data_IF_293691850825
#
_entry.id   IF_293691850825
#
_cell.length_a   1.000
_cell.length_b   1.000
_cell.length_c   1.000
_cell.angle_alpha   90.00
_cell.angle_beta   90.00
_cell.angle_gamma   90.00
#
_symmetry.space_group_name_H-M   'P 1'
#
loop_
_entity.id
_entity.type
_entity.pdbx_description
1 polymer ?
#
# COMPACT_ATOMS: atom_id res chain seq x y z
N UNK A 1 11.80 -13.95 10.34
CA UNK A 1 12.99 -14.59 9.58
C UNK A 1 13.42 -13.77 8.48
N UNK A 2 12.12 -14.14 7.46
CA UNK A 2 11.88 -13.60 6.48
C UNK A 2 12.06 -12.01 6.07
N UNK A 3 11.86 -11.44 6.85
CA UNK A 3 11.84 -10.23 6.97
C UNK A 3 13.15 -9.16 7.33
N UNK A 4 14.44 -10.39 7.09
CA UNK A 4 15.80 -10.00 6.90
C UNK A 4 16.37 -10.18 5.76
N UNK A 5 17.47 -9.59 5.26
CA UNK A 5 18.17 -9.79 4.06
C UNK A 5 18.57 -11.28 4.13
N UNK A 6 18.51 -11.84 2.57
CA UNK A 6 18.88 -13.46 2.46
C UNK A 6 19.89 -14.20 2.79
N UNK A 7 20.84 -13.38 3.32
CA UNK A 7 22.25 -13.80 3.68
C UNK A 7 21.93 -13.54 5.29
N UNK A 8 21.26 -12.93 5.84
CA UNK A 8 21.42 -12.46 7.44
C UNK A 8 20.22 -13.75 8.08
N UNK A 9 19.52 -14.81 7.04
CA UNK A 9 18.60 -15.38 7.77
C UNK A 9 19.05 -16.58 8.11
N UNK A 10 18.51 -16.91 9.55
CA UNK A 10 18.89 -18.52 9.80
C UNK A 10 19.24 -19.77 9.15
N UNK A 11 20.05 -20.61 8.91
CA UNK A 11 20.29 -21.53 7.96
C UNK A 11 19.30 -23.00 8.47
N UNK A 12 18.78 -23.25 9.75
CA UNK A 12 18.19 -23.90 10.51
C UNK A 12 17.25 -22.97 12.17
N UNK A 13 16.47 -23.82 12.19
CA UNK A 13 15.60 -23.27 13.74
C UNK A 13 15.35 -24.93 14.39
N UNK A 14 14.45 -24.79 16.19
CA UNK A 14 13.96 -26.23 16.76
C UNK A 14 12.85 -25.53 16.39
N UNK A 15 12.08 -26.59 16.43
CA UNK A 15 10.61 -26.48 16.33
C UNK A 15 10.38 -27.05 18.16
N UNK A 16 9.33 -26.54 18.50
CA UNK A 16 8.17 -26.20 19.42
C UNK A 16 8.63 -27.86 20.17
N UNK A 17 8.85 -29.07 19.42
CA UNK A 17 9.20 -30.14 19.59
C UNK A 17 10.24 -30.82 19.34
N UNK A 18 11.18 -30.17 19.70
CA UNK A 18 12.82 -30.05 19.59
C UNK A 18 13.29 -30.55 18.30
N UNK A 19 12.23 -30.60 17.20
CA UNK A 19 12.98 -31.31 15.69
C UNK A 19 13.87 -30.02 15.16
N UNK A 20 15.09 -30.13 14.51
CA UNK A 20 15.67 -29.53 13.73
C UNK A 20 15.38 -29.34 12.51
N UNK A 21 14.71 -28.18 12.17
CA UNK A 21 14.26 -27.52 10.75
C UNK A 21 15.59 -26.56 9.70
N UNK A 22 15.43 -27.66 8.49
CA UNK A 22 17.21 -26.81 7.94
C UNK A 22 16.33 -26.20 6.80
N UNK A 23 16.60 -24.98 6.64
CA UNK A 23 16.16 -24.20 5.36
C UNK A 23 16.98 -24.55 3.90
N UNK A 24 15.80 -25.25 2.96
CA UNK A 24 16.52 -25.30 1.71
C UNK A 24 16.52 -23.76 1.05
N UNK A 25 18.07 -23.13 1.08
CA UNK A 25 18.46 -22.06 0.99
C UNK A 25 18.57 -21.95 -0.84
N UNK A 26 18.42 -22.53 -1.46
CA UNK A 26 17.74 -22.76 -2.80
C UNK A 26 16.71 -22.31 -3.47
N UNK A 27 15.33 -22.87 -2.94
CA UNK A 27 14.60 -22.54 -2.45
C UNK A 27 14.04 -21.05 -2.04
N UNK A 28 14.83 -20.77 -0.68
CA UNK A 28 14.81 -19.52 -0.07
C UNK A 28 15.48 -18.37 -1.01
N UNK A 29 16.54 -18.40 -1.84
CA UNK A 29 16.74 -17.70 -2.62
C UNK A 29 15.79 -17.34 -3.75
N UNK A 30 15.63 -18.27 -4.56
CA UNK A 30 14.17 -18.07 -5.66
C UNK A 30 13.15 -17.62 -5.26
N UNK A 31 12.82 -17.53 -3.93
CA UNK A 31 11.21 -16.94 -3.16
C UNK A 31 11.42 -15.25 -2.84
N UNK A 32 12.53 -15.59 -2.22
CA UNK A 32 12.89 -14.03 -2.04
C UNK A 32 13.39 -13.03 -3.93
N UNK A 33 13.94 -13.83 -4.16
CA UNK A 33 13.96 -12.77 -5.89
C UNK A 33 12.65 -12.74 -6.67
N UNK A 34 11.54 -13.47 -5.83
CA UNK A 34 9.92 -13.61 -6.68
C UNK A 34 9.44 -12.68 -6.00
N UNK A 35 9.74 -12.34 -4.50
CA UNK A 35 9.51 -11.08 -3.68
C UNK A 35 9.80 -9.94 -4.20
N UNK A 36 11.18 -9.45 -4.61
CA UNK A 36 11.81 -8.65 -5.21
C UNK A 36 11.37 -7.98 -6.82
N UNK A 37 10.68 -9.00 -7.43
CA UNK A 37 10.00 -8.63 -8.69
C UNK A 37 9.04 -8.32 -8.76
N UNK A 38 7.91 -8.38 -7.44
CA UNK A 38 7.01 -8.09 -6.69
C UNK A 38 7.21 -6.29 -6.42
N UNK A 39 7.98 -5.92 -5.78
CA UNK A 39 8.72 -4.38 -5.40
C UNK A 39 8.77 -3.83 -6.68
N UNK A 40 9.78 -4.13 -7.55
CA UNK A 40 9.83 -3.25 -8.89
C UNK A 40 8.33 -3.14 -9.73
N UNK A 41 7.41 -4.02 -9.50
CA UNK A 41 6.33 -3.33 -10.48
C UNK A 41 5.64 -2.18 -9.24
N UNK A 42 5.44 -2.20 -8.17
CA UNK A 42 4.64 -1.70 -6.90
C UNK A 42 5.46 -0.07 -7.01
N UNK A 43 7.00 -0.19 -7.11
CA UNK A 43 7.80 0.92 -7.24
C UNK A 43 7.19 1.60 -8.47
N UNK A 44 7.09 1.21 -9.58
CA UNK A 44 7.41 1.17 -11.09
C UNK A 44 5.53 2.29 -10.90
N UNK A 45 4.73 1.13 -10.10
CA UNK A 45 3.21 1.95 -10.36
C UNK A 45 3.45 3.63 -9.17
N UNK A 46 4.08 3.34 -8.26
CA UNK A 46 4.11 4.33 -7.12
C UNK A 46 4.40 5.63 -8.06
N UNK A 47 5.75 5.39 -8.64
CA UNK A 47 5.98 6.61 -9.46
C UNK A 47 5.09 6.85 -10.79
N UNK A 48 4.01 6.49 -10.82
CA UNK A 48 3.06 6.88 -11.96
C UNK A 48 2.14 8.24 -11.04
N UNK A 49 2.26 8.52 -9.45
CA UNK A 49 2.12 9.25 -9.09
C UNK A 49 2.57 10.35 -8.36
N UNK A 50 3.99 9.81 -7.59
CA UNK A 50 4.56 10.04 -7.20
C UNK A 50 5.71 10.41 -8.00
N UNK A 51 6.45 10.67 -9.02
CA UNK A 51 7.46 11.29 -9.79
C UNK A 51 9.08 10.92 -9.38
N UNK A 52 8.77 11.97 -8.36
CA UNK A 52 10.05 12.89 -8.12
C UNK A 52 10.22 12.25 -6.25
N UNK A 53 10.92 11.38 -6.08
CA UNK A 53 11.49 10.72 -4.60
C UNK A 53 12.06 11.86 -3.87
N UNK A 54 11.58 12.27 -2.97
CA UNK A 54 12.60 13.51 -1.81
C UNK A 54 12.73 12.31 -0.79
N UNK A 55 13.83 12.52 -0.59
CA UNK A 55 14.68 11.53 0.84
C UNK A 55 14.69 12.27 1.87
N UNK A 56 13.48 11.97 2.53
CA UNK A 56 13.58 13.02 3.81
C UNK A 56 14.34 12.10 5.21
N UNK A 57 14.70 12.18 5.26
CA UNK A 57 15.87 11.71 6.14
C UNK A 57 15.15 11.81 7.94
N UNK A 58 15.79 10.60 8.59
CA UNK A 58 14.57 10.85 10.12
C UNK A 58 15.84 9.90 10.93
N UNK A 59 16.08 11.07 12.14
CA UNK A 59 16.95 10.50 13.03
C UNK A 59 16.65 10.10 14.34
N UNK A 60 15.24 10.48 14.80
CA UNK A 60 14.51 9.69 15.86
C UNK A 60 13.45 8.75 15.32
N UNK A 61 13.02 7.89 16.79
CA UNK A 61 11.33 7.46 16.40
C UNK A 61 10.44 7.96 16.41
N UNK A 62 10.64 9.44 16.62
CA UNK A 62 9.39 10.16 16.41
C UNK A 62 9.09 10.96 14.98
N UNK A 63 10.62 11.19 14.94
CA UNK A 63 10.99 11.39 13.27
C UNK A 63 10.39 10.55 11.98
N UNK A 64 10.62 8.88 12.75
CA UNK A 64 9.94 8.08 11.45
C UNK A 64 8.48 7.87 11.52
N UNK A 65 7.69 8.69 12.74
CA UNK A 65 6.48 8.49 12.52
C UNK A 65 5.60 9.31 11.97
N UNK A 66 6.80 10.72 11.99
CA UNK A 66 5.89 12.01 11.44
C UNK A 66 6.13 11.56 9.85
N UNK A 67 7.23 10.91 9.42
CA UNK A 67 7.30 10.73 7.99
C UNK A 67 6.07 9.56 7.55
N UNK A 68 5.78 9.30 8.68
CA UNK A 68 4.55 7.97 8.22
C UNK A 68 2.81 8.80 8.03
N UNK A 69 2.98 9.86 8.90
CA UNK A 69 1.81 10.62 9.24
C UNK A 69 2.49 11.88 7.94
N UNK A 70 3.53 12.10 7.28
CA UNK A 70 3.03 13.00 6.25
C UNK A 70 2.88 12.24 5.05
N UNK A 71 3.58 11.36 4.89
CA UNK A 71 2.96 10.18 3.53
C UNK A 71 1.55 10.24 3.54
N UNK A 72 0.67 9.78 4.89
CA UNK A 72 -0.53 9.86 5.00
C UNK A 72 -1.05 10.94 4.12
N UNK A 73 -0.98 12.08 4.84
CA UNK A 73 -1.17 13.40 4.24
C UNK A 73 -1.10 14.14 2.87
N UNK A 74 -0.01 13.02 2.32
CA UNK A 74 0.74 13.60 1.12
C UNK A 74 -0.57 12.20 0.47
N UNK A 75 -1.16 11.30 0.41
CA UNK A 75 -1.76 10.32 0.44
C UNK A 75 -3.22 10.86 -0.03
N UNK A 76 -3.57 11.31 1.06
CA UNK A 76 -5.15 12.10 1.36
C UNK A 76 -5.47 13.76 0.06
N UNK A 77 -4.18 14.11 -0.02
CA UNK A 77 -4.12 15.37 -0.95
C UNK A 77 -4.14 15.20 -2.43
N UNK A 78 -3.46 13.67 -2.44
CA UNK A 78 -3.54 13.04 -3.52
C UNK A 78 -4.75 12.40 -4.06
N UNK A 79 -5.47 11.64 -3.12
CA UNK A 79 -6.65 11.29 -3.16
C UNK A 79 -8.04 12.62 -3.90
N UNK A 80 -7.50 13.90 -2.75
CA UNK A 80 -8.80 14.88 -3.30
C UNK A 80 -8.47 15.83 -4.61
N UNK A 81 -7.21 15.36 -5.16
CA UNK A 81 -6.45 16.12 -6.42
C UNK A 81 -6.48 15.51 -7.56
N UNK A 82 -6.08 14.20 -7.79
CA UNK A 82 -5.97 13.50 -8.68
C UNK A 82 -7.30 12.10 -8.70
N UNK A 83 -7.54 12.05 -7.59
CA UNK A 83 -8.81 10.80 -6.85
C UNK A 83 -7.98 9.48 -6.86
N UNK A 84 -7.14 9.26 -6.99
CA UNK A 84 -6.35 8.03 -5.97
C UNK A 84 -5.13 8.27 -5.48
N UNK A 85 -4.94 7.50 -4.28
CA UNK A 85 -3.02 7.16 -3.65
C UNK A 85 -2.48 6.08 -3.73
N UNK A 86 -1.46 6.09 -3.88
CA UNK A 86 -0.84 4.57 -3.80
C UNK A 86 0.39 4.58 -2.90
N UNK A 87 0.53 3.39 -1.60
CA UNK A 87 1.63 2.77 -1.09
C UNK A 87 0.80 3.85 0.49
N UNK A 88 0.08 3.95 0.45
CA UNK A 88 -0.71 4.68 1.65
C UNK A 88 -0.66 4.23 3.15
N UNK A 89 0.08 4.75 4.05
CA UNK A 89 0.18 4.32 5.41
C UNK A 89 -1.35 4.06 6.07
N UNK A 90 -1.18 2.77 6.54
CA UNK A 90 -2.42 2.28 7.48
C UNK A 90 -1.60 1.68 8.87
N UNK A 91 -2.72 2.06 9.74
CA UNK A 91 -1.98 1.89 10.91
C UNK A 91 -3.25 1.63 12.04
N UNK A 92 -3.21 0.58 13.18
CA UNK A 92 -4.38 0.60 14.39
C UNK A 92 -3.55 -0.47 15.42
N UNK A 93 -4.97 -0.63 16.42
CA UNK A 93 -4.72 -1.73 17.34
C UNK A 93 -5.62 -2.59 17.00
N UNK A 94 -5.17 -3.69 16.87
CA UNK A 94 -6.63 -5.25 16.27
C UNK A 94 -6.21 -6.29 17.45
N UNK A 95 -7.10 -6.41 17.84
CA UNK A 95 -7.08 -7.78 18.84
C UNK A 95 -5.66 -7.62 19.57
N UNK A 96 -5.84 -6.46 20.02
CA UNK A 96 -4.67 -6.01 21.12
C UNK A 96 -3.21 -5.45 20.67
N UNK A 97 -3.14 -6.34 19.48
CA UNK A 97 -1.67 -5.84 18.91
C UNK A 97 -1.67 -4.91 17.90
N UNK A 98 -0.69 -4.07 17.83
CA UNK A 98 -0.39 -3.26 16.96
C UNK A 98 0.36 -3.53 15.54
N UNK A 99 -1.18 -3.01 14.82
CA UNK A 99 -0.69 -3.58 13.09
C UNK A 99 -0.29 -2.31 12.40
N UNK A 100 0.64 -2.38 11.51
CA UNK A 100 0.93 -1.27 10.47
C UNK A 100 1.25 -2.29 9.09
N UNK A 101 0.44 -1.34 8.20
CA UNK A 101 0.27 -1.81 6.88
C UNK A 101 0.47 -0.71 5.89
N UNK A 102 0.50 -1.03 4.61
CA UNK A 102 0.80 -0.19 3.57
C UNK A 102 -0.59 -0.57 2.35
N UNK A 103 -1.35 0.19 2.32
CA UNK A 103 -2.47 0.24 0.90
C UNK A 103 -1.80 0.38 -0.50
N UNK A 104 -1.80 -0.77 -1.35
CA UNK A 104 -1.01 -0.05 -2.52
C UNK A 104 -1.77 1.54 -3.12
N UNK A 105 -3.30 0.58 -3.64
CA UNK A 105 -3.81 1.70 -4.33
C UNK A 105 -5.71 1.87 -3.22
N UNK A 106 -5.64 2.96 -3.08
CA UNK A 106 -7.13 3.87 -2.74
C UNK A 106 -7.39 4.67 -3.65
N UNK A 107 -8.46 4.44 -3.93
CA UNK A 107 -9.57 5.07 -5.42
C UNK A 107 -10.36 6.14 -5.30
N UNK A 108 -11.10 7.52 -5.43
CA UNK A 108 -12.27 8.04 -5.13
C UNK A 108 -13.08 7.66 -6.29
N UNK A 109 -14.86 7.21 -5.90
CA UNK A 109 -15.88 6.90 -6.65
C UNK A 109 -17.06 7.97 -6.21
N UNK A 110 -17.59 8.69 -7.47
CA UNK A 110 -18.74 9.14 -6.81
C UNK A 110 -19.52 8.31 -6.35
N UNK A 111 -20.40 8.46 -5.70
CA UNK A 111 -21.92 7.97 -4.37
C UNK A 111 -22.98 9.04 -5.36
N UNK A 112 -23.67 8.39 -6.00
CA UNK A 112 -24.73 8.72 -6.77
C UNK A 112 -25.82 9.51 -5.54
N UNK A 113 -26.33 10.62 -5.65
CA UNK A 113 -27.30 10.41 -4.87
C UNK A 113 -28.52 9.71 -5.43
N UNK A 114 -28.99 8.84 -4.29
CA UNK A 114 -30.13 8.05 -4.11
C UNK A 114 -31.26 9.48 -4.93
N UNK A 115 -31.43 8.99 -6.24
CA UNK A 115 -32.89 10.20 -6.57
C UNK A 115 -33.72 9.36 -5.90
N UNK A 116 -34.67 10.24 -4.49
CA UNK A 116 -35.79 10.20 -3.71
C UNK A 116 -36.74 9.65 -5.02
N UNK A 117 -37.05 8.18 -5.37
CA UNK A 117 -38.26 7.93 -6.17
C UNK A 117 -39.16 8.17 -4.95
N UNK A 118 -39.59 9.01 -4.53
CA UNK A 118 -40.56 9.18 -3.81
C UNK A 118 -41.86 9.12 -4.74
N UNK A 119 -42.64 7.91 -4.82
CA UNK A 119 -43.33 7.24 -5.56
C UNK A 119 -44.20 8.39 -5.23
N UNK A 120 -44.58 9.35 -6.39
CA UNK A 120 -46.00 9.96 -6.47
C UNK A 120 -47.09 8.98 -7.01
N UNK A 121 -48.03 8.39 -5.95
CA UNK A 121 -49.06 8.33 -6.98
C UNK A 121 -50.32 9.44 -7.10
N UNK A 122 -49.69 9.76 -7.99
CA UNK A 122 -50.95 10.79 -8.60
C UNK A 122 -52.17 10.42 -9.38
N UNK A 123 -53.13 10.51 -9.19
CA UNK A 123 -54.75 10.02 -9.88
C UNK A 123 -54.40 10.53 -11.48
N UNK A 124 -55.23 9.80 -12.14
CA UNK A 124 -55.38 9.76 -13.76
C UNK A 124 -56.76 11.29 -13.66
N UNK A 125 -56.37 12.13 -13.95
CA UNK A 125 -57.23 12.96 -14.73
C UNK A 125 -56.44 14.19 -15.22
N UNK A 126 -56.60 14.13 -16.87
CA UNK A 126 -56.86 15.09 -17.69
C UNK A 126 -55.71 16.46 -18.24
N UNK A 127 -55.44 16.46 -19.48
CA UNK A 127 -54.75 17.55 -20.15
C UNK A 127 -55.31 18.41 -20.26
N UNK A 128 -54.73 19.87 -19.60
CA UNK A 128 -55.29 21.19 -20.16
C UNK A 128 -53.76 22.04 -20.11
N UNK A 129 -53.54 22.20 -21.85
CA UNK A 129 -52.80 23.47 -22.18
C UNK A 129 -52.86 24.66 -21.59
N UNK A 130 -52.51 25.78 -21.12
CA UNK A 130 -52.48 26.61 -21.51
C UNK A 130 -50.94 27.18 -21.04
N UNK A 131 -50.65 28.06 -22.26
CA UNK A 131 -49.15 28.97 -22.61
C UNK A 131 -49.54 29.95 -21.65
N UNK A 132 -48.62 30.74 -21.65
CA UNK A 132 -48.60 32.66 -21.33
C UNK A 132 -48.90 32.93 -20.32
N UNK A 133 -48.11 33.03 -19.10
CA UNK A 133 -47.91 34.61 -18.33
C UNK A 133 -46.48 34.61 -17.79
N UNK A 134 -46.27 35.40 -18.57
CA UNK A 134 -44.77 36.11 -17.52
C UNK A 134 -44.76 36.49 -16.78
N UNK A 135 -44.46 36.23 -15.42
CA UNK A 135 -44.73 36.86 -14.23
C UNK A 135 -43.32 36.91 -13.77
N UNK A 136 -42.13 37.84 -13.36
CA UNK A 136 -41.30 38.11 -12.81
C UNK A 136 -41.48 38.00 -11.05
N UNK A 137 -41.05 36.52 -10.49
CA UNK A 137 -40.90 35.98 -9.42
C UNK A 137 -39.48 36.12 -9.01
N UNK A 138 -39.43 36.90 -7.41
CA UNK A 138 -37.80 37.00 -6.84
C UNK A 138 -37.13 36.19 -6.87
N UNK A 139 -35.39 35.90 -7.11
CA UNK A 139 -34.31 35.21 -7.35
C UNK A 139 -34.57 35.29 -5.91
N UNK A 140 -34.67 33.57 -5.35
CA UNK A 140 -34.77 33.10 -4.05
C UNK A 140 -32.78 32.54 -4.20
N UNK A 141 -32.27 33.42 -3.36
CA UNK A 141 -30.54 33.14 -3.16
C UNK A 141 -30.93 31.34 -2.88
N UNK A 142 -29.71 30.68 -4.00
CA UNK A 142 -29.02 29.57 -3.42
C UNK A 142 -29.43 28.12 -2.90
N UNK A 143 -29.90 28.12 -4.32
CA UNK A 143 -30.10 25.90 -4.03
C UNK A 143 -28.65 25.89 -4.36
N UNK A 144 -27.45 25.67 -2.95
CA UNK A 144 -26.22 25.42 -3.49
C UNK A 144 -26.98 23.80 -3.38
N UNK A 145 -26.67 23.15 -4.60
CA UNK A 145 -26.73 21.80 -4.89
C UNK A 145 -26.09 21.18 -3.98
N UNK A 146 -26.42 19.88 -3.61
CA UNK A 146 -25.34 19.46 -2.51
C UNK A 146 -24.21 18.65 -3.21
N UNK A 147 -22.80 19.23 -2.67
CA UNK A 147 -21.76 19.01 -2.92
C UNK A 147 -21.68 17.16 -3.15
N UNK A 148 -21.02 16.45 -4.28
CA UNK A 148 -21.11 15.34 -4.13
C UNK A 148 -20.76 14.20 -3.76
N UNK A 149 -21.15 13.36 -2.93
CA UNK A 149 -20.74 12.20 -1.93
C UNK A 149 -19.80 11.45 -2.59
N UNK A 150 -18.48 11.48 -2.06
CA UNK A 150 -17.73 9.91 -2.81
C UNK A 150 -17.63 9.24 -1.78
N UNK A 151 -17.09 7.74 -2.42
CA UNK A 151 -16.72 7.31 -1.54
C UNK A 151 -15.23 6.34 -2.01
N UNK A 152 -14.44 5.42 -0.74
CA UNK A 152 -13.04 5.13 -0.95
C UNK A 152 -13.24 3.73 -1.61
N UNK A 153 -12.79 3.10 -2.65
CA UNK A 153 -12.38 1.37 -2.78
C UNK A 153 -10.79 1.54 -2.48
N UNK A 154 -10.13 0.61 -1.45
CA UNK A 154 -8.89 -0.42 -1.15
C UNK A 154 -8.96 -1.37 -2.77
N UNK A 155 -7.80 -0.89 -3.31
CA UNK A 155 -7.06 -2.04 -4.19
C UNK A 155 -5.82 -2.41 -3.68
N UNK A 156 -5.70 -3.79 -3.76
CA UNK A 156 -4.33 -4.73 -3.51
C UNK A 156 -3.55 -4.91 -5.29
N UNK A 157 -2.48 -4.72 -5.43
CA UNK A 157 -1.77 -5.64 -6.39
C UNK A 157 -1.23 -6.53 -6.70
N UNK A 158 -1.82 -7.27 -7.02
CA UNK A 158 -0.55 -8.85 -6.87
C UNK A 158 0.27 -9.08 -8.18
N UNK A 159 1.40 -9.43 -8.39
CA UNK A 159 2.33 -9.61 -9.52
C UNK A 159 2.04 -11.28 -10.04
N UNK A 160 2.12 -11.80 -10.96
CA UNK A 160 1.94 -12.59 -11.67
C UNK A 160 3.13 -13.18 -12.80
N UNK A 161 3.46 -13.93 -12.80
CA UNK A 161 4.28 -15.02 -13.98
C UNK A 161 3.13 -15.48 -14.85
N UNK A 162 2.42 -15.91 -14.77
CA UNK A 162 1.21 -16.55 -16.02
C UNK A 162 0.08 -15.69 -15.70
N UNK A 163 -0.92 -15.35 -16.78
CA UNK A 163 -1.57 -14.60 -17.26
C UNK A 163 -2.99 -14.78 -16.81
N UNK A 164 -3.40 -16.35 -16.31
CA UNK A 164 -4.09 -17.14 -15.22
C UNK A 164 -4.59 -16.20 -14.36
N UNK A 165 -6.02 -16.40 -13.58
CA UNK A 165 -6.01 -16.03 -12.39
C UNK A 165 -5.77 -17.16 -11.26
N UNK A 166 -5.76 -16.80 -10.03
CA UNK A 166 -5.62 -17.96 -8.81
C UNK A 166 -7.69 -18.01 -8.55
N UNK A 167 -6.89 -19.44 -7.94
CA UNK A 167 -8.07 -19.87 -7.39
C UNK A 167 -9.15 -19.26 -6.48
N UNK A 168 -10.07 -19.07 -5.85
CA UNK A 168 -10.76 -18.71 -4.93
C UNK A 168 -10.00 -18.76 -3.60
N UNK A 169 -9.36 -20.35 -3.58
CA UNK A 169 -8.33 -20.99 -2.60
C UNK A 169 -7.27 -19.65 -2.40
N UNK A 170 -6.52 -19.55 -3.24
CA UNK A 170 -5.40 -18.77 -3.27
C UNK A 170 -5.59 -17.65 -3.32
N UNK A 171 -6.92 -16.98 -3.61
CA UNK A 171 -7.21 -15.39 -3.38
C UNK A 171 -7.19 -15.20 -1.36
N UNK A 172 -7.74 -15.97 -0.38
CA UNK A 172 -7.50 -15.93 0.58
C UNK A 172 -6.50 -15.00 1.08
N UNK A 173 -5.70 -15.32 1.07
CA UNK A 173 -4.31 -14.35 2.08
C UNK A 173 -4.50 -12.82 1.33
N UNK A 174 -4.38 -12.70 0.30
CA UNK A 174 -5.18 -11.45 -0.86
C UNK A 174 -6.20 -10.81 -0.03
N UNK A 175 -6.77 -11.50 0.09
CA UNK A 175 -8.96 -10.77 0.34
C UNK A 175 -8.27 -10.61 2.34
N UNK A 176 -7.75 -11.04 3.16
CA UNK A 176 -7.56 -11.00 4.80
C UNK A 176 -6.97 -9.71 4.25
N UNK A 177 -5.78 -9.56 3.94
CA UNK A 177 -4.79 -8.63 3.71
C UNK A 177 -5.46 -7.14 3.27
N UNK A 178 -6.53 -7.25 2.27
CA UNK A 178 -7.60 -6.19 2.07
C UNK A 178 -8.43 -5.80 3.03
N UNK A 179 -8.75 -7.06 3.27
CA UNK A 179 -9.77 -6.44 4.51
C UNK A 179 -9.21 -5.94 5.92
N UNK A 180 -8.16 -6.23 6.11
CA UNK A 180 -7.58 -5.88 7.42
C UNK A 180 -7.20 -4.34 7.15
N UNK A 181 -6.64 -3.81 5.66
CA UNK A 181 -6.25 -2.58 5.68
C UNK A 181 -7.87 -1.68 5.48
N UNK A 182 -8.82 -2.15 5.03
CA UNK A 182 -10.44 -1.94 4.64
C UNK A 182 -10.30 -1.01 6.60
N UNK A 183 -10.33 -2.37 7.66
CA UNK A 183 -10.86 -2.00 8.90
C UNK A 183 -10.16 -1.09 9.36
N UNK A 184 -8.23 -0.92 9.34
CA UNK A 184 -7.49 0.06 9.70
C UNK A 184 -7.61 1.26 8.91
N UNK A 185 -8.19 1.66 7.63
CA UNK A 185 -8.42 2.82 6.75
C UNK A 185 -9.93 3.27 7.78
N UNK A 186 -11.01 2.75 8.11
CA UNK A 186 -11.75 3.23 8.51
C UNK A 186 -12.06 3.93 9.76
N UNK A 187 -10.81 3.22 10.21
CA UNK A 187 -10.95 3.62 12.05
C UNK A 187 -9.90 4.84 11.81
N UNK A 188 -9.19 5.02 10.87
CA UNK A 188 -8.55 6.28 10.52
C UNK A 188 -8.90 7.27 10.37
N UNK A 189 -10.03 7.11 9.23
CA UNK A 189 -11.33 7.92 8.43
C UNK A 189 -12.25 8.75 9.34
N UNK A 190 -12.78 7.89 10.46
CA UNK A 190 -13.78 7.83 11.22
C UNK A 190 -13.84 9.86 11.62
N UNK A 191 -15.30 9.97 11.46
CA UNK A 191 -15.43 11.29 11.84
C UNK A 191 -16.22 11.00 13.33
N UNK A 192 -17.11 10.17 13.11
CA UNK A 192 -17.78 10.28 14.60
C UNK A 192 -17.11 9.84 15.54
N UNK A 193 -16.20 8.94 15.92
CA UNK A 193 -15.23 8.61 16.40
C UNK A 193 -13.81 8.82 15.90
N UNK A 194 -12.94 9.89 16.26
CA UNK A 194 -11.80 10.30 15.56
C UNK A 194 -10.80 9.40 16.23
N UNK A 195 -10.09 9.14 15.28
CA UNK A 195 -8.94 7.54 15.84
C UNK A 195 -8.23 8.48 17.05
N UNK A 196 -7.66 7.91 18.26
CA UNK A 196 -7.00 8.10 18.90
C UNK A 196 -5.60 7.96 18.69
N UNK A 197 -4.72 8.81 17.93
CA UNK A 197 -3.46 8.45 18.20
C UNK A 197 -1.99 8.37 19.32
N UNK A 198 -2.73 8.41 20.40
CA UNK A 198 -2.14 7.99 21.71
C UNK A 198 -1.76 6.89 22.67
N UNK A 199 -2.73 6.20 21.79
CA UNK A 199 -2.39 4.84 21.98
C UNK A 199 -1.81 4.10 21.03
N UNK A 200 -1.01 4.61 19.93
CA UNK A 200 -0.10 4.28 19.58
C UNK A 200 1.28 5.35 19.80
N UNK A 201 1.59 5.80 20.07
CA UNK A 201 2.18 7.00 21.36
C UNK A 201 2.42 6.03 22.58
N UNK A 202 1.71 5.77 23.16
CA UNK A 202 1.86 4.93 24.45
C UNK A 202 2.48 3.42 24.77
N UNK A 203 2.03 2.83 23.13
CA UNK A 203 2.16 1.40 23.05
C UNK A 203 3.96 1.41 22.79
N UNK A 204 4.36 2.65 21.92
CA UNK A 204 5.66 2.80 21.04
C UNK A 204 6.42 3.58 22.35
N UNK A 205 5.81 4.02 23.33
CA UNK A 205 6.72 5.26 23.98
C UNK A 205 7.26 6.13 23.41
N UNK A 206 6.63 6.60 23.07
CA UNK A 206 7.15 7.82 21.92
C UNK A 206 6.52 9.46 22.36
N UNK A 207 7.04 10.48 22.43
CA UNK A 207 7.07 11.71 23.13
C UNK A 207 6.53 12.44 22.30
N UNK A 208 5.08 12.67 22.23
CA UNK A 208 4.37 13.22 20.73
C UNK A 208 4.44 14.67 20.85
N UNK A 209 4.81 15.63 21.87
CA UNK A 209 5.15 16.77 21.92
C UNK A 209 6.75 17.26 22.02
N UNK A 210 7.77 15.99 21.32
CA UNK A 210 9.00 16.25 21.20
C UNK A 210 9.12 16.72 19.83
N UNK A 211 9.81 18.23 19.98
CA UNK A 211 10.25 18.61 18.72
C UNK A 211 11.44 17.96 17.88
N UNK A 212 11.03 18.08 16.42
CA UNK A 212 12.20 17.82 15.26
C UNK A 212 13.31 18.32 15.28
N UNK A 213 13.69 17.82 14.48
CA UNK A 213 15.06 18.34 14.01
C UNK A 213 15.11 19.20 13.18
N UNK A 214 15.51 20.57 12.59
CA UNK A 214 15.39 21.34 11.94
C UNK A 214 15.91 20.90 10.54
N UNK A 215 16.86 19.89 9.88
CA UNK A 215 17.06 18.94 8.89
C UNK A 215 15.28 18.20 8.63
N UNK A 216 14.81 17.16 9.61
CA UNK A 216 13.65 16.84 8.86
C UNK A 216 12.57 17.48 8.74
N UNK A 217 12.36 18.89 9.28
CA UNK A 217 11.60 19.84 8.88
C UNK A 217 11.31 20.48 7.63
N UNK A 218 12.60 20.48 7.46
CA UNK A 218 13.42 21.60 6.13
C UNK A 218 12.40 20.35 4.74
N UNK A 219 13.53 19.37 5.04
CA UNK A 219 13.05 17.83 3.96
C UNK A 219 11.51 17.53 4.08
N UNK A 220 11.22 17.35 4.98
CA UNK A 220 9.54 16.96 5.12
C UNK A 220 8.43 18.26 4.45
N UNK A 221 8.83 19.91 4.49
CA UNK A 221 7.98 20.72 4.32
C UNK A 221 8.75 20.73 2.46
N UNK A 222 9.78 20.02 2.14
CA UNK A 222 10.40 20.23 0.42
C UNK A 222 9.02 18.62 -0.12
N UNK A 223 8.96 17.79 0.48
CA UNK A 223 8.46 16.70 0.45
C UNK A 223 6.87 17.12 0.42
N UNK A 224 6.35 17.96 1.06
CA UNK A 224 4.74 18.16 1.41
C UNK A 224 4.56 19.20 0.10
N UNK A 225 5.30 19.91 -0.34
CA UNK A 225 5.35 21.00 -1.42
C UNK A 225 5.22 20.38 -2.61
N UNK A 226 6.66 19.77 -2.46
CA UNK A 226 6.66 18.84 -4.33
C UNK A 226 5.30 18.10 -4.62
N UNK A 227 5.04 17.69 -3.62
CA UNK A 227 3.15 16.80 -3.79
C UNK A 227 1.98 17.86 -3.46
N UNK A 228 2.02 18.39 -3.90
CA UNK A 228 0.93 19.65 -4.03
C UNK A 228 0.13 20.28 -2.76
N UNK A 229 0.84 19.67 -1.63
CA UNK A 229 0.40 20.48 -0.12
C UNK A 229 0.76 21.70 -0.02
N UNK A 230 -0.43 22.44 -0.35
CA UNK A 230 0.12 23.93 0.81
C UNK A 230 0.03 24.03 2.28
N UNK A 231 0.99 24.69 2.22
CA UNK A 231 1.75 24.99 4.06
C UNK A 231 0.95 26.36 3.90
N UNK A 232 -0.33 26.05 4.71
CA UNK A 232 -1.63 27.45 5.28
C UNK A 232 -0.93 27.94 6.57
N UNK A 233 0.43 28.08 6.79
CA UNK A 233 1.06 28.55 7.76
C UNK A 233 1.35 27.63 8.77
N UNK A 234 0.90 26.63 8.55
CA UNK A 234 0.75 25.55 9.56
C UNK A 234 2.24 24.62 9.66
N UNK A 235 2.96 25.02 10.90
CA UNK A 235 4.53 24.28 11.05
C UNK A 235 4.40 22.98 11.97
N UNK A 236 5.50 21.69 11.18
CA UNK A 236 5.29 19.96 11.61
C UNK A 236 6.25 20.42 12.45
N UNK A 237 5.96 20.98 13.91
CA UNK A 237 7.08 20.72 14.63
C UNK A 237 7.32 19.26 15.61
N UNK A 238 6.06 18.62 15.78
CA UNK A 238 5.88 17.33 16.70
C UNK A 238 5.25 16.82 16.48
N UNK A 239 4.69 15.16 16.70
CA UNK A 239 3.78 14.32 16.08
C UNK A 239 2.37 15.42 16.36
N UNK A 240 2.08 16.15 17.12
CA UNK A 240 0.41 16.61 17.84
C UNK A 240 0.51 17.05 16.54
N UNK A 241 1.03 18.30 15.96
CA UNK A 241 1.03 18.97 14.91
C UNK A 241 0.33 18.18 13.37
N UNK A 242 0.87 16.78 13.40
CA UNK A 242 0.14 16.22 12.15
C UNK A 242 -0.77 15.55 12.71
N UNK A 243 -1.00 14.87 14.16
CA UNK A 243 -2.08 14.67 14.09
C UNK A 243 -3.68 15.25 14.34
N UNK A 244 -3.28 16.80 14.29
CA UNK A 244 -4.02 17.84 14.35
C UNK A 244 -4.41 18.34 12.96
N UNK A 245 -3.39 18.08 11.79
CA UNK A 245 -3.57 18.12 10.80
C UNK A 245 -4.02 17.06 10.15
N UNK A 246 -3.80 15.80 10.33
CA UNK A 246 -4.73 14.84 9.79
C UNK A 246 -6.10 14.69 10.20
N UNK A 247 -6.60 15.36 11.49
CA UNK A 247 -7.88 15.77 11.74
C UNK A 247 -8.74 16.78 11.02
N UNK A 248 -8.09 17.68 10.42
CA UNK A 248 -8.39 18.58 9.91
C UNK A 248 -8.57 18.30 8.55
N UNK A 249 -7.98 17.32 7.95
CA UNK A 249 -7.47 17.28 6.43
C UNK A 249 -9.11 15.81 6.28
N UNK A 250 -9.38 14.82 7.18
CA UNK A 250 -10.70 14.32 6.72
C UNK A 250 -11.56 15.19 6.65
N UNK A 251 -12.67 16.36 7.53
CA UNK A 251 -13.09 17.06 7.06
C UNK A 251 -13.22 17.72 5.54
N UNK A 252 -11.93 17.37 4.92
CA UNK A 252 -11.87 17.82 3.52
C UNK A 252 -11.61 16.70 2.84
N UNK A 253 -11.72 15.76 3.34
CA UNK A 253 -11.94 14.76 1.98
C UNK A 253 -13.33 14.18 1.72
N UNK A 254 -14.40 14.89 2.30
CA UNK A 254 -15.83 14.83 2.34
C UNK A 254 -15.92 13.27 2.12
N UNK A 255 -15.52 12.31 2.38
CA UNK A 255 -15.55 11.11 2.83
C UNK A 255 -16.01 10.73 4.19
N UNK A 256 -17.75 10.84 4.08
CA UNK A 256 -18.19 10.73 5.71
C UNK A 256 -18.02 9.12 6.71
N UNK A 257 -17.97 8.64 7.42
CA UNK A 257 -18.03 7.39 8.04
C UNK A 257 -19.00 6.46 7.09
N UNK A 258 -17.97 5.37 7.41
CA UNK A 258 -18.06 4.05 6.77
C UNK A 258 -17.87 4.65 4.88
N UNK A 259 -17.32 5.16 4.51
CA UNK A 259 -17.14 5.75 3.14
C UNK A 259 -16.00 4.97 2.42
N UNK A 260 -15.51 4.01 3.14
CA UNK A 260 -14.64 3.17 2.24
C UNK A 260 -15.61 1.82 1.89
N UNK A 261 -16.20 1.64 1.12
CA UNK A 261 -16.19 0.45 -0.22
C UNK A 261 -16.58 -0.72 0.65
N UNK A 262 -17.71 -1.55 1.17
CA UNK A 262 -17.59 -2.48 1.61
C UNK A 262 -17.00 -3.56 0.07
N UNK A 263 -17.27 -3.26 -1.06
CA UNK A 263 -16.36 -3.97 -1.97
C UNK A 263 -15.17 -4.18 -2.44
N UNK A 264 -14.43 -4.94 -1.63
CA UNK A 264 -12.57 -4.61 -2.08
C UNK A 264 -12.25 -5.67 -2.98
N UNK A 265 -11.26 -5.35 -3.90
CA UNK A 265 -10.31 -5.17 -4.99
C UNK A 265 -9.10 -5.97 -5.24
N UNK A 266 -9.19 -7.02 -5.77
CA UNK A 266 -7.23 -7.35 -6.19
C UNK A 266 -6.90 -7.40 -7.95
N UNK A 267 -6.26 -6.47 -7.71
CA UNK A 267 -5.22 -6.25 -9.02
C UNK A 267 -4.61 -7.10 -9.36
N UNK A 268 -4.79 -8.14 -10.73
CA UNK A 268 -3.93 -8.92 -11.06
C UNK A 268 -3.12 -8.60 -11.97
N UNK A 269 -1.64 -8.33 -12.06
CA UNK A 269 -0.78 -7.52 -13.31
C UNK A 269 0.13 -8.67 -13.54
N UNK A 270 0.43 -9.27 -15.09
CA UNK A 270 1.76 -9.92 -15.60
C UNK A 270 3.13 -8.85 -15.40
N UNK A 271 3.70 -9.63 -14.70
CA UNK A 271 5.62 -8.91 -14.74
C UNK A 271 5.92 -8.82 -16.51
N UNK A 272 5.96 -7.73 -16.58
CA UNK A 272 6.24 -7.21 -17.99
C UNK A 272 7.50 -8.56 -18.12
N UNK A 273 7.06 -8.75 -19.75
CA UNK A 273 8.37 -9.89 -20.44
C UNK A 273 7.83 -9.05 -22.02
N UNK A 274 9.56 -8.84 -22.15
CA UNK A 274 9.85 -7.60 -23.27
C UNK A 274 9.11 -8.13 -24.49
N UNK A 275 8.54 -7.57 -25.15
CA UNK A 275 8.33 -8.23 -26.66
C UNK A 275 9.25 -8.40 -27.56
N UNK A 276 9.37 -9.29 -27.97
CA UNK A 276 10.19 -10.62 -28.32
C UNK A 276 9.85 -9.90 -30.09
N UNK A 277 10.99 -10.14 -30.98
CA UNK A 277 10.91 -10.66 -32.26
C UNK A 277 10.77 -12.13 -32.71
N UNK A 278 10.36 -12.44 -33.58
CA UNK A 278 9.54 -13.59 -33.88
C UNK A 278 10.19 -14.77 -33.93
N UNK A 279 12.25 -14.44 -34.11
CA UNK A 279 12.76 -15.57 -33.83
C UNK A 279 13.39 -16.34 -32.78
N UNK A 280 12.54 -16.22 -31.55
CA UNK A 280 13.14 -16.08 -30.51
C UNK A 280 12.46 -17.10 -29.58
N UNK A 281 11.19 -17.50 -30.21
CA UNK A 281 10.25 -18.61 -29.79
C UNK A 281 11.46 -20.73 -29.59
N UNK A 282 11.80 -20.77 -29.02
CA UNK A 282 12.37 -21.75 -28.31
C UNK A 282 12.32 -21.87 -27.56
N UNK A 283 11.51 -23.52 -27.35
CA UNK A 283 11.46 -24.52 -25.90
C UNK A 283 11.03 -23.74 -24.48
N UNK A 284 10.20 -24.28 -24.06
CA UNK A 284 9.92 -23.78 -22.86
C UNK A 284 9.91 -23.36 -21.71
N UNK A 285 11.70 -24.62 -21.59
CA UNK A 285 12.40 -24.25 -20.50
C UNK A 285 13.65 -22.86 -20.75
N UNK A 286 13.79 -22.60 -22.38
CA UNK A 286 14.72 -21.43 -22.67
C UNK A 286 13.72 -20.34 -21.95
N UNK A 287 12.22 -20.40 -22.53
CA UNK A 287 11.47 -19.11 -22.16
C UNK A 287 11.14 -18.95 -20.57
N UNK A 288 11.03 -19.85 -19.69
CA UNK A 288 11.40 -19.83 -18.42
C UNK A 288 12.87 -18.78 -17.59
N UNK A 289 13.84 -19.25 -18.11
CA UNK A 289 15.17 -19.03 -17.96
C UNK A 289 15.41 -17.40 -18.37
N UNK A 290 15.08 -17.18 -19.67
CA UNK A 290 14.54 -15.70 -20.23
C UNK A 290 14.17 -14.91 -19.28
N UNK A 291 13.46 -15.12 -19.04
CA UNK A 291 11.87 -14.41 -18.06
C UNK A 291 13.27 -14.09 -16.42
N UNK A 292 13.44 -15.21 -16.06
CA UNK A 292 14.50 -14.77 -14.67
C UNK A 292 15.54 -14.23 -14.86
N UNK A 293 16.23 -13.84 -16.15
CA UNK A 293 17.45 -13.28 -16.30
C UNK A 293 17.07 -11.89 -16.47
N UNK A 294 15.78 -11.44 -17.20
CA UNK A 294 14.88 -10.21 -17.35
C UNK A 294 14.11 -9.71 -16.33
N UNK A 295 13.89 -10.58 -15.07
CA UNK A 295 13.60 -10.38 -13.69
C UNK A 295 14.90 -9.67 -12.80
N UNK A 296 15.82 -10.31 -12.85
CA UNK A 296 17.17 -9.87 -12.37
C UNK A 296 17.74 -8.83 -12.86
N UNK A 297 17.69 -8.55 -14.08
CA UNK A 297 18.41 -7.37 -14.69
C UNK A 297 17.16 -6.09 -14.07
N UNK A 298 15.77 -6.13 -13.99
CA UNK A 298 14.95 -5.16 -13.23
C UNK A 298 15.17 -5.20 -11.77
N UNK A 299 15.60 -5.96 -11.40
CA UNK A 299 15.87 -5.93 -9.42
C UNK A 299 17.39 -5.10 -10.27
N UNK A 300 17.90 -5.43 -10.28
CA UNK A 300 19.50 -4.49 -10.35
C UNK A 300 19.36 -3.36 -10.80
N UNK A 301 18.55 -3.40 -11.74
CA UNK A 301 18.14 -1.55 -11.93
C UNK A 301 17.68 -0.89 -10.81
N UNK A 302 16.49 -1.28 -10.61
CA UNK A 302 15.94 -0.73 -8.94
C UNK A 302 16.90 -0.44 -7.85
N UNK A 303 17.88 -1.41 -7.59
CA UNK A 303 18.65 -1.17 -6.70
C UNK A 303 20.06 -0.40 -6.97
N UNK A 304 20.20 -0.27 -8.50
CA UNK A 304 20.85 0.88 -8.83
C UNK A 304 20.40 2.12 -8.65
N UNK A 305 19.04 2.84 -8.71
CA UNK A 305 18.78 4.07 -8.34
C UNK A 305 18.63 4.16 -7.10
N UNK A 306 18.20 2.77 -6.28
CA UNK A 306 18.04 3.07 -4.75
C UNK A 306 19.31 3.96 -4.03
N UNK A 307 20.58 3.59 -4.91
CA UNK A 307 21.98 3.64 -4.60
C UNK A 307 22.41 2.89 -3.65
N UNK A 308 23.40 2.08 -3.81
CA UNK A 308 23.38 0.93 -3.54
C UNK A 308 24.48 1.19 -1.48
N UNK A 309 23.74 0.15 -1.18
CA UNK A 309 24.29 0.43 0.61
C UNK A 309 23.79 1.21 1.38
N UNK A 310 22.97 1.07 2.53
CA UNK A 310 22.24 2.05 3.93
C UNK A 310 21.39 2.49 3.28
N UNK A 311 20.34 2.45 4.11
CA UNK A 311 18.91 3.62 4.14
C UNK A 311 18.59 3.71 2.97
N UNK A 312 17.91 2.68 2.03
CA UNK A 312 16.98 2.88 1.26
C UNK A 312 15.80 2.13 1.79
N UNK A 313 15.23 2.44 2.96
CA UNK A 313 14.19 2.36 3.51
C UNK A 313 12.94 3.03 2.48
N UNK A 314 12.62 1.85 2.18
CA UNK A 314 10.99 2.38 2.03
C UNK A 314 10.82 2.57 3.46
N UNK A 315 9.80 3.72 3.34
CA UNK A 315 9.64 4.00 5.00
C UNK A 315 8.43 2.64 5.87
N UNK A 316 8.45 1.89 5.51
CA UNK A 316 7.23 0.94 5.21
C UNK A 316 8.27 -0.67 5.63
N UNK A 317 9.63 -0.89 5.79
CA UNK A 317 10.18 -1.76 6.40
C UNK A 317 9.67 -1.82 7.70
N UNK A 318 9.26 -3.20 8.10
CA UNK A 318 8.44 -3.15 9.26
C UNK A 318 9.71 -4.00 10.06
N UNK A 319 11.43 -3.31 9.45
CA UNK A 319 12.20 -3.62 10.46
C UNK A 319 12.90 -2.97 11.70
N UNK A 320 12.43 -1.84 11.95
CA UNK A 320 12.85 -0.95 12.95
C UNK A 320 11.83 -1.03 14.75
N UNK A 321 10.70 -2.19 14.88
CA UNK A 321 9.97 -2.55 15.66
C UNK A 321 11.38 -3.40 16.46
N UNK A 322 12.00 -2.86 17.16
CA UNK A 322 12.78 -3.07 18.21
C UNK A 322 12.04 -4.86 18.96
N UNK A 323 12.57 -5.69 18.88
CA UNK A 323 12.08 -6.74 20.13
C UNK A 323 11.99 -5.92 21.46
N UNK A 324 10.94 -6.20 21.48
CA UNK A 324 11.16 -5.48 23.86
C UNK A 324 11.52 -6.71 24.17
N UNK A 325 12.47 -7.96 23.91
CA UNK A 325 12.56 -8.59 24.82
C UNK A 325 13.91 -9.57 24.36
N UNK A 326 15.05 -8.83 23.83
CA UNK A 326 16.29 -9.33 23.60
C UNK A 326 17.47 -8.21 24.60
N UNK A 327 18.36 -9.04 25.04
CA UNK A 327 19.05 -7.47 26.16
C UNK A 327 20.59 -6.61 24.57
N UNK A 328 20.48 -5.88 25.17
CA UNK A 328 21.37 -4.70 24.61
C UNK A 328 22.75 -5.33 24.22
N UNK A 329 24.12 -5.53 23.56
CA UNK A 329 25.39 -5.15 23.49
C UNK A 329 25.90 -4.45 22.69
N UNK A 330 26.53 -3.41 23.12
CA UNK A 330 27.11 -2.04 22.75
C UNK A 330 28.45 -2.57 21.92
N UNK A 331 28.60 -1.98 20.58
CA UNK A 331 29.95 -1.75 20.33
C UNK A 331 29.99 -0.51 19.33
N UNK A 332 31.25 0.09 19.38
CA UNK A 332 31.48 1.78 19.04
C UNK A 332 31.75 1.98 17.17
N UNK A 333 32.04 3.47 17.22
CA UNK A 333 32.43 3.58 15.66
C UNK A 333 33.88 3.91 15.03
N UNK A 334 34.33 3.37 14.50
CA UNK A 334 35.37 4.10 13.21
C UNK A 334 34.89 5.03 12.22
N UNK A 335 35.45 6.38 12.40
CA UNK A 335 35.77 7.25 11.59
C UNK A 335 36.92 6.97 10.23
N UNK A 336 36.76 7.19 9.04
CA UNK A 336 37.55 8.86 8.31
C UNK A 336 36.66 9.13 6.92
N UNK A 337 37.37 10.07 6.85
CA UNK A 337 36.78 11.09 5.28
C UNK A 337 37.66 10.56 4.59
N UNK A 338 36.79 10.88 3.38
CA UNK A 338 38.23 11.92 2.80
C UNK A 338 37.57 12.92 1.38
N UNK A 339 37.33 14.37 1.49
CA UNK A 339 37.20 15.45 0.55
C UNK A 339 37.68 14.82 -0.89
N UNK A 340 36.90 15.27 -2.12
CA UNK A 340 37.54 16.48 -2.92
C UNK A 340 36.43 16.60 -4.26
N UNK A 341 36.19 17.37 -4.78
CA UNK A 341 34.66 17.84 -6.04
C UNK A 341 35.54 17.55 -7.11
N UNK A 342 34.64 17.24 -8.48
CA UNK A 342 34.51 17.84 -9.33
C UNK A 342 33.09 18.25 -10.27
N UNK A 343 33.45 19.62 -10.66
CA UNK A 343 33.05 20.75 -11.14
C UNK A 343 32.95 20.35 -12.70
N UNK A 344 31.55 20.06 -13.59
CA UNK A 344 31.37 20.36 -15.02
C UNK A 344 30.22 20.77 -14.98
N UNK A 345 30.09 22.21 -15.55
CA UNK A 345 29.61 23.22 -16.70
C UNK A 345 27.97 22.88 -17.18
N UNK A 346 27.42 23.53 -16.59
CA UNK A 346 25.69 24.06 -17.34
C UNK A 346 26.12 24.23 -19.39
N UNK A 347 25.07 23.53 -19.80
CA UNK A 347 25.30 24.61 -21.01
C UNK A 347 23.73 23.99 -21.41
N UNK A 348 23.37 25.78 -21.64
CA UNK A 348 21.89 25.69 -21.75
C UNK A 348 22.07 25.38 -23.39
N UNK A 349 20.12 24.88 -23.79
CA UNK A 349 19.30 25.59 -25.07
C UNK A 349 18.42 24.47 -25.38
N UNK A 350 16.77 25.21 -25.47
CA UNK A 350 16.02 25.16 -26.50
C UNK A 350 14.85 24.22 -25.83
N UNK A 351 13.81 24.59 -24.81
CA UNK A 351 12.78 25.83 -25.94
C UNK A 351 11.49 24.81 -26.77
N UNK A 352 10.89 24.29 -26.37
CA UNK A 352 9.44 24.00 -27.30
C UNK A 352 8.23 24.15 -26.31
N UNK A 353 7.58 25.23 -26.85
CA UNK A 353 5.94 25.56 -26.15
C UNK A 353 5.19 24.21 -26.48
N UNK A 354 3.86 24.12 -25.48
CA UNK A 354 2.56 23.06 -26.13
C UNK A 354 1.50 23.75 -26.92
N UNK A 355 1.18 22.27 -27.54
CA UNK A 355 -0.46 22.94 -28.44
C UNK A 355 -1.60 22.31 -27.35
N UNK A 356 -1.88 22.72 -27.42
CA UNK A 356 -3.35 22.87 -26.61
C UNK A 356 -4.57 21.71 -27.17
N UNK A 357 -4.78 20.17 -26.35
CA UNK A 357 -5.76 19.67 -26.89
C UNK A 357 -7.20 20.06 -26.75
N UNK A 358 -8.53 19.46 -27.33
CA UNK A 358 -9.56 20.00 -27.18
C UNK A 358 -10.40 19.21 -26.43
N UNK A 359 -11.37 19.22 -25.87
CA UNK A 359 -12.17 18.57 -24.81
C UNK A 359 -12.62 17.36 -25.81
N UNK A 360 -12.87 15.95 -24.97
CA UNK A 360 -13.52 14.75 -25.12
C UNK A 360 -13.69 14.20 -23.32
N UNK A 361 -14.71 14.37 -23.22
CA UNK A 361 -15.22 13.39 -21.76
C UNK A 361 -15.00 11.81 -21.66
N UNK A 362 -14.05 11.39 -21.05
CA UNK A 362 -14.06 10.57 -20.41
C UNK A 362 -13.87 10.02 -19.34
N UNK A 363 -14.26 8.85 -18.99
CA UNK A 363 -13.85 8.31 -17.25
C UNK A 363 -12.82 8.67 -16.68
N UNK A 364 -12.70 9.85 -15.74
CA UNK A 364 -11.87 9.99 -14.45
C UNK A 364 -10.65 8.76 -14.12
N UNK A 365 -10.31 7.89 -15.46
CA UNK A 365 -8.66 6.95 -14.48
C UNK A 365 -7.38 7.71 -15.42
N UNK A 366 -6.29 8.09 -14.42
CA UNK A 366 -5.25 8.74 -14.86
C UNK A 366 -4.73 8.02 -16.25
N UNK A 367 -4.11 8.88 -16.61
CA UNK A 367 -3.49 8.44 -18.70
C UNK A 367 -2.69 7.44 -18.17
N UNK A 368 -3.36 6.30 -18.68
CA UNK A 368 -2.04 5.34 -18.66
C UNK A 368 -0.72 5.31 -19.83
N UNK A 369 0.35 5.14 -18.70
CA UNK A 369 1.41 5.70 -19.23
C UNK A 369 2.08 4.55 -20.18
N UNK A 370 2.77 4.52 -21.22
CA UNK A 370 3.48 3.78 -22.05
C UNK A 370 4.76 2.82 -21.19
N UNK A 371 4.10 1.73 -20.89
CA UNK A 371 4.65 1.23 -20.13
C UNK A 371 4.57 -0.03 -18.79
N UNK A 372 3.64 0.60 -18.41
CA UNK A 372 2.90 0.44 -17.42
C UNK A 372 2.61 -1.35 -17.34
N UNK A 373 2.76 -1.73 -15.81
CA UNK A 373 2.56 -3.70 -15.71
C UNK A 373 1.09 -3.97 -16.74
N UNK A 374 0.91 -5.25 -17.44
CA UNK A 374 -0.38 -5.63 -18.49
C UNK A 374 -1.49 -6.19 -16.82
N UNK A 375 -2.49 -5.23 -16.83
CA UNK A 375 -3.63 -5.85 -15.65
C UNK A 375 -4.45 -7.60 -16.93
N UNK A 376 -4.13 -8.44 -15.92
CA UNK A 376 -4.58 -9.71 -16.38
C UNK A 376 -5.84 -9.82 -16.11
N UNK A 377 -6.43 -9.51 -14.77
CA UNK A 377 -7.62 -9.43 -14.37
C UNK A 377 -7.93 -8.71 -13.09
N UNK A 378 -9.11 -9.16 -12.37
CA UNK A 378 -9.95 -8.43 -11.11
C UNK A 378 -10.96 -9.34 -10.57
N UNK A 379 -10.52 -9.15 -9.32
CA UNK A 379 -11.37 -9.98 -8.70
C UNK A 379 -12.15 -9.01 -7.44
N UNK A 380 -13.37 -9.20 -7.32
CA UNK A 380 -13.55 -8.38 -6.35
C UNK A 380 -14.60 -9.51 -5.67
N UNK A 381 -14.48 -8.82 -4.19
CA UNK A 381 -14.91 -9.30 -3.17
C UNK A 381 -16.11 -8.68 -2.07
N UNK A 382 -16.82 -9.23 -1.32
CA UNK A 382 -17.20 -8.53 -0.38
C UNK A 382 -16.49 -8.59 1.65
N UNK A 383 -16.90 -7.66 2.09
CA UNK A 383 -15.62 -6.84 3.54
C UNK A 383 -16.46 -8.15 4.03
N UNK A 384 -15.66 -9.41 4.69
CA UNK A 384 -16.17 -9.97 5.88
C UNK A 384 -15.30 -9.70 7.18
N UNK A 385 -15.91 -9.15 8.01
CA UNK A 385 -15.30 -8.90 9.36
C UNK A 385 -14.78 -9.60 10.39
N UNK A 386 -15.88 -10.94 9.99
CA UNK A 386 -16.14 -11.95 11.18
C UNK A 386 -15.12 -13.25 10.66
N UNK A 387 -15.33 -12.93 9.24
CA UNK A 387 -14.11 -14.23 8.90
C UNK A 387 -12.61 -13.63 8.93
N UNK A 388 -12.14 -12.11 8.94
CA UNK A 388 -11.37 -11.54 9.34
C UNK A 388 -11.20 -11.97 10.62
N UNK A 389 -11.95 -11.48 11.64
CA UNK A 389 -11.20 -11.63 12.92
C UNK A 389 -11.24 -12.77 13.26
N UNK A 390 -11.80 -14.27 12.85
CA UNK A 390 -11.72 -15.46 13.06
C UNK A 390 -10.23 -15.72 12.44
N UNK A 391 -10.32 -15.68 11.41
CA UNK A 391 -8.86 -15.30 10.97
C UNK A 391 -7.31 -15.48 11.57
N UNK A 392 -7.66 -14.10 12.41
CA UNK A 392 -6.53 -13.51 12.80
C UNK A 392 -6.57 -13.83 14.24
N UNK A 393 -7.85 -14.30 15.08
CA UNK A 393 -7.97 -14.94 15.96
C UNK A 393 -6.65 -16.33 15.96
N UNK A 394 -7.28 -16.65 15.06
CA UNK A 394 -6.41 -18.53 14.89
C UNK A 394 -4.74 -18.42 14.59
N UNK A 395 -4.77 -17.39 14.00
CA UNK A 395 -3.10 -16.70 13.56
C UNK A 395 -2.79 -16.15 14.72
N UNK A 396 -3.15 -15.61 15.91
CA UNK A 396 -2.73 -15.19 17.06
C UNK A 396 -2.49 -16.30 18.00
N UNK A 397 -3.43 -17.42 18.15
CA UNK A 397 -3.79 -18.27 19.15
C UNK A 397 -2.57 -19.07 18.80
N UNK A 398 -1.94 -19.42 17.97
CA UNK A 398 -0.48 -19.78 17.44
C UNK A 398 0.63 -18.99 17.46
N UNK A 399 0.63 -18.02 17.05
CA UNK A 399 2.18 -17.14 17.77
C UNK A 399 2.01 -16.63 19.00
N UNK A 400 0.81 -17.01 20.06
CA UNK A 400 0.50 -16.90 21.29
C UNK A 400 0.98 -17.97 21.99
N UNK A 401 1.28 -19.28 21.06
CA UNK A 401 1.22 -20.96 21.91
C UNK A 401 0.20 -21.37 22.33
N UNK A 402 -0.91 -20.64 21.96
CA UNK A 402 -2.64 -21.27 22.21
C UNK A 402 -2.95 -22.51 21.85
N UNK A 403 -2.41 -22.67 20.50
CA UNK A 403 -2.52 -23.47 19.69
C UNK A 403 -1.07 -23.79 18.60
N UNK A 404 -1.27 -25.12 17.83
CA UNK A 404 -0.34 -25.73 17.09
C UNK A 404 -0.29 -25.13 15.91
N UNK A 405 1.02 -25.98 15.08
CA UNK A 405 0.98 -25.27 13.68
C UNK A 405 0.07 -26.25 13.15
N UNK A 406 -0.88 -25.74 11.75
CA UNK A 406 -1.76 -25.94 10.96
C UNK A 406 -1.01 -25.81 9.83
N UNK A 407 -0.91 -27.05 8.99
CA UNK A 407 -0.39 -26.83 7.59
C UNK A 407 -1.43 -26.99 6.60
N UNK A 408 -1.15 -27.10 5.60
CA UNK A 408 -1.99 -26.69 4.12
C UNK A 408 -2.81 -28.13 4.21
N UNK A 409 -4.44 -27.62 3.26
CA UNK A 409 -5.38 -28.90 3.54
C UNK A 409 -4.41 -29.60 2.21
N UNK A 410 -5.03 -31.07 2.32
CA UNK A 410 -4.24 -32.06 1.23
C UNK A 410 -4.32 -31.58 -0.05
N UNK A 411 -5.53 -31.25 -0.42
CA UNK A 411 -5.66 -30.89 -1.34
C UNK A 411 -4.65 -29.79 -2.15
N UNK A 412 -4.35 -28.43 -1.00
CA UNK A 412 -3.33 -27.50 -1.34
C UNK A 412 -1.69 -28.21 -1.00
N UNK A 413 -1.64 -29.03 -0.77
CA UNK A 413 -0.05 -29.89 -0.67
C UNK A 413 1.31 -29.47 -1.83
N UNK A 414 0.72 -28.98 -2.72
CA UNK A 414 1.52 -28.73 -4.00
C UNK A 414 2.24 -27.74 -3.81
N UNK A 415 1.52 -26.82 -2.80
CA UNK A 415 2.21 -25.46 -2.24
C UNK A 415 3.82 -26.10 -1.04
N UNK A 416 3.42 -27.20 -0.86
CA UNK A 416 4.96 -27.45 -0.27
C UNK A 416 5.87 -27.43 -0.61
N UNK A 417 6.05 -27.74 -2.46
CA UNK A 417 6.76 -27.71 -3.19
C UNK A 417 7.65 -26.42 -3.19
N UNK A 418 7.32 -25.58 -2.75
CA UNK A 418 7.57 -24.17 -2.93
C UNK A 418 8.04 -24.09 -1.61
N UNK A 419 8.35 -24.52 -0.43
CA UNK A 419 8.44 -24.30 0.53
C UNK A 419 9.47 -24.42 1.28
N UNK A 420 10.73 -23.42 1.97
CA UNK A 420 12.01 -23.96 2.02
C UNK A 420 12.13 -24.54 2.90
N UNK A 421 10.96 -24.77 3.86
CA UNK A 421 11.61 -26.03 5.05
C UNK A 421 10.56 -27.21 4.80
N UNK A 422 10.78 -27.68 3.25
CA UNK A 422 9.64 -28.76 3.32
C UNK A 422 10.11 -30.33 3.17
N UNK A 423 11.87 -30.10 3.91
CA UNK A 423 12.30 -31.70 3.51
C UNK A 423 12.04 -32.05 4.88
N UNK A 424 12.17 -31.15 6.03
CA UNK A 424 12.08 -31.23 7.40
C UNK A 424 10.85 -30.87 8.34
N UNK A 425 9.56 -30.40 7.48
CA UNK A 425 8.28 -30.17 7.87
C UNK A 425 7.26 -31.45 8.52
N UNK A 426 7.56 -31.15 9.79
CA UNK A 426 6.51 -32.32 10.84
C UNK A 426 5.22 -32.55 10.75
N UNK A 427 4.56 -31.59 9.76
CA UNK A 427 3.35 -31.45 9.16
C UNK A 427 3.35 -32.39 8.09
N UNK A 428 3.88 -32.63 7.56
CA UNK A 428 4.18 -33.70 6.50
C UNK A 428 4.72 -34.95 6.73
N UNK A 429 5.10 -34.91 7.88
CA UNK A 429 5.95 -36.37 8.03
C UNK A 429 4.26 -36.84 9.10
N UNK A 430 3.94 -35.88 9.60
CA UNK A 430 2.43 -36.81 10.69
C UNK A 430 1.28 -36.89 9.35
N UNK A 431 1.30 -36.33 7.85
CA UNK A 431 0.11 -37.17 7.00
C UNK A 431 0.85 -38.04 6.48
N UNK A 432 2.25 -37.91 6.30
CA UNK A 432 2.96 -39.23 5.46
C UNK A 432 2.69 -40.32 6.47
N UNK A 433 2.56 -40.34 7.79
CA UNK A 433 2.21 -41.21 8.73
C UNK A 433 0.65 -42.34 8.91
N UNK A 434 0.01 -41.13 8.41
CA UNK A 434 -1.45 -41.32 8.32
C UNK A 434 -2.24 -41.99 7.21
N UNK A 435 -1.49 -41.75 6.36
CA UNK A 435 -1.73 -42.84 4.69
C UNK A 435 -0.87 -43.37 4.76
#
# INVERSE_FOLDING_TARGET
MRSRDIEKRPSSFVSTKGKRIEVNQKVAVKNDRTLQGGKVVHKQLEKEIYPEEVKVQTTTSEEKWALRLLNMLIGLQSLVSIGCCRELPVFGIYMEQLVIGVVDEVQRFPLESVKDNQTELQDKSQPKITTFLNSVSPQRDGDAKPLPKFGLRVLDTKTRRYSNLPSETDTLPSRLQVMMYKTLLDSLLSISNPYDFNVIWDRLHLDSTALFSQAFMESAALSWESNGGLVDGKQFSCLNDFTDIWRGAIHQLEAGDNSVDGTLQIIYRKRGSRKRTSSELDTGEALVRNEDLDLQRAIEASLREAGGLESTLSPFAASDIADPFGPAIETPPKSLADDTPISIDLDSKKSDRPASPALSSKSHSPPRRPGSPEIIGIKEFQHEPQMLASHIRNVLDWWMGLRGPEGVSIENTGRCNHCEYKEECEWREMKALAF
#
